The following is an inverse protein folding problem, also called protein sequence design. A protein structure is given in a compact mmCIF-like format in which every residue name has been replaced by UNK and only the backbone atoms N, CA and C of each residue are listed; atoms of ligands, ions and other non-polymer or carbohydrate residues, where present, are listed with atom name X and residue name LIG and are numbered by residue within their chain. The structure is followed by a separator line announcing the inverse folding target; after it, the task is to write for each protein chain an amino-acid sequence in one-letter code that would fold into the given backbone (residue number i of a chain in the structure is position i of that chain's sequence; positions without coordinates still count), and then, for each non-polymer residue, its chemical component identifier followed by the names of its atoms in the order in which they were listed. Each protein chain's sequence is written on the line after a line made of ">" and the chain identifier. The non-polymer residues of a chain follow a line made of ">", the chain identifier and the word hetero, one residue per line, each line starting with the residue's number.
data_IF_873469212531
#
_entry.id   IF_873469212531
#
_cell.length_a   1.000
_cell.length_b   1.000
_cell.length_c   1.000
_cell.angle_alpha   90.00
_cell.angle_beta   90.00
_cell.angle_gamma   90.00
#
_symmetry.space_group_name_H-M   'P 1'
#
loop_
_entity.id
_entity.type
_entity.pdbx_description
1 polymer ?
#
# COMPACT_ATOMS: atom_id res chain seq x y z
N UNK A 1 -11.34 -2.51 4.31
CA UNK A 1 -11.40 -2.48 5.63
C UNK A 1 -11.18 -3.88 6.10
N UNK A 2 -12.06 -4.53 6.40
CA UNK A 2 -11.47 -6.14 6.88
C UNK A 2 -10.24 -6.57 6.82
N UNK A 3 -9.79 -6.53 6.16
CA UNK A 3 -7.95 -7.35 5.66
C UNK A 3 -7.07 -6.18 6.40
N UNK A 4 -7.58 -5.06 6.75
CA UNK A 4 -6.70 -3.97 7.56
C UNK A 4 -6.58 -4.19 8.33
N UNK A 5 -7.97 -4.44 9.00
CA UNK A 5 -8.54 -4.57 10.63
C UNK A 5 -7.53 -5.85 11.27
N UNK A 6 -7.80 -7.31 10.32
CA UNK A 6 -7.30 -8.54 10.82
C UNK A 6 -5.34 -8.20 10.74
N UNK A 7 -5.28 -7.49 9.36
CA UNK A 7 -3.48 -7.08 9.77
C UNK A 7 -3.03 -6.17 10.99
N UNK A 8 -3.90 -5.45 10.98
CA UNK A 8 -3.62 -4.88 12.11
C UNK A 8 -3.43 -5.34 13.56
N UNK A 9 -4.62 -6.06 13.89
CA UNK A 9 -4.72 -7.20 15.01
C UNK A 9 -4.02 -8.44 15.43
N UNK A 10 -3.48 -8.94 13.86
CA UNK A 10 -1.94 -9.81 14.17
C UNK A 10 -0.80 -9.31 14.33
N UNK A 11 -0.45 -8.02 13.57
CA UNK A 11 0.58 -7.69 14.13
C UNK A 11 1.14 -6.04 15.08
N UNK A 12 -0.09 -5.90 15.38
CA UNK A 12 -0.11 -5.07 16.81
C UNK A 12 -0.84 -5.61 17.76
N UNK A 13 -0.25 -7.06 18.45
CA UNK A 13 -1.61 -7.13 19.02
C UNK A 13 -1.77 -6.51 20.21
N UNK A 14 -2.90 -6.27 21.08
CA UNK A 14 -3.21 -5.53 22.69
C UNK A 14 -3.18 -4.34 22.17
N UNK A 15 -3.22 -4.08 20.86
CA UNK A 15 -3.59 -2.41 20.52
C UNK A 15 -5.12 -2.23 20.09
N UNK A 16 -5.28 -1.07 19.43
CA UNK A 16 -6.38 -0.57 18.71
C UNK A 16 -6.24 -0.22 17.26
N UNK A 17 -5.00 -0.53 16.67
CA UNK A 17 -4.45 -0.35 15.89
C UNK A 17 -5.11 -0.30 14.58
N UNK A 18 -5.73 -1.87 14.30
CA UNK A 18 -6.28 -2.30 13.33
C UNK A 18 -7.78 -1.83 13.81
N UNK A 19 -8.28 -1.26 14.46
CA UNK A 19 -9.96 -0.77 14.33
C UNK A 19 -9.73 0.25 13.68
N UNK A 20 -8.64 0.98 14.31
CA UNK A 20 -7.75 2.72 13.95
C UNK A 20 -7.64 2.55 12.60
N UNK A 21 -6.91 1.73 12.20
CA UNK A 21 -6.64 1.74 10.36
C UNK A 21 -7.54 1.35 9.25
N UNK A 22 -8.66 0.75 10.12
CA UNK A 22 -9.80 -0.26 9.37
C UNK A 22 -11.09 1.07 9.24
N UNK A 23 -11.14 2.05 10.62
CA UNK A 23 -11.83 2.91 10.35
C UNK A 23 -11.48 3.91 9.16
N UNK A 24 -10.29 4.28 9.40
CA UNK A 24 -9.43 5.02 8.35
C UNK A 24 -9.32 4.86 6.78
N UNK A 25 -9.16 3.70 6.71
CA UNK A 25 -9.71 2.87 4.82
C UNK A 25 -10.93 2.95 4.73
N UNK A 26 -12.16 2.79 5.65
CA UNK A 26 -13.11 3.47 5.44
C UNK A 26 -13.90 4.85 5.20
N UNK A 27 -13.33 5.64 5.93
CA UNK A 27 -13.45 6.94 5.38
C UNK A 27 -12.71 7.81 5.16
N UNK A 28 -11.54 7.47 4.52
CA UNK A 28 -10.57 8.06 3.87
C UNK A 28 -10.87 8.59 2.83
N UNK A 29 -10.74 9.41 2.09
CA UNK A 29 -10.23 10.33 0.90
C UNK A 29 -9.80 9.46 -0.41
N UNK A 30 -9.27 8.84 0.21
CA UNK A 30 -8.17 7.94 -1.14
C UNK A 30 -9.09 6.67 -1.23
N UNK A 31 -9.88 5.89 -0.60
CA UNK A 31 -10.60 4.93 -0.73
C UNK A 31 -11.97 5.07 -1.19
N UNK A 32 -12.59 6.66 -0.91
CA UNK A 32 -13.37 7.32 -1.44
C UNK A 32 -13.44 7.61 -2.89
N UNK A 33 -12.47 7.75 -3.55
CA UNK A 33 -12.10 8.27 -4.42
C UNK A 33 -11.55 6.87 -5.49
N UNK A 34 -11.22 5.80 -4.89
CA UNK A 34 -11.02 4.69 -5.51
C UNK A 34 -12.20 4.12 -5.98
N UNK A 35 -13.34 4.24 -5.42
CA UNK A 35 -14.89 3.51 -4.82
C UNK A 35 -15.88 4.62 -6.18
N UNK A 36 -15.08 5.84 -6.48
CA UNK A 36 -15.67 6.52 -7.27
C UNK A 36 -15.06 6.54 -8.90
N UNK A 37 -13.89 5.84 -9.12
CA UNK A 37 -13.62 5.76 -10.10
C UNK A 37 -13.90 4.41 -10.70
N UNK A 38 -14.21 4.42 -11.98
CA UNK A 38 -14.90 3.42 -12.52
C UNK A 38 -13.83 2.37 -12.87
N UNK A 39 -12.96 1.85 -13.01
CA UNK A 39 -11.85 1.00 -13.27
C UNK A 39 -11.37 -0.17 -11.41
N UNK A 40 -10.93 -1.15 -12.38
CA UNK A 40 -11.10 -2.13 -10.89
C UNK A 40 -9.80 -1.49 -9.87
N UNK A 41 -9.37 -0.73 -9.61
CA UNK A 41 -8.39 0.03 -9.02
C UNK A 41 -9.03 -0.69 -7.28
N UNK A 42 -10.36 -0.73 -7.22
CA UNK A 42 -10.55 -1.04 -5.45
C UNK A 42 -11.11 -2.56 -5.85
N UNK A 43 -11.13 -3.48 -6.78
CA UNK A 43 -10.82 -4.68 -6.89
C UNK A 43 -9.40 -5.19 -6.69
N UNK A 44 -8.63 -4.50 -6.95
CA UNK A 44 -7.15 -4.64 -6.61
C UNK A 44 -6.51 -4.49 -5.79
N UNK A 45 -6.68 -3.29 -4.96
CA UNK A 45 -6.34 -3.09 -3.60
C UNK A 45 -7.09 -3.81 -3.06
N UNK A 46 -8.11 -4.62 -3.00
CA UNK A 46 -8.40 -5.32 -2.08
C UNK A 46 -8.10 -7.01 -2.19
N UNK A 47 -7.80 -7.20 -3.69
CA UNK A 47 -6.80 -8.66 -3.62
C UNK A 47 -5.54 -8.10 -3.13
N UNK A 48 -4.88 -6.93 -3.03
CA UNK A 48 -3.34 -6.83 -2.55
C UNK A 48 -3.63 -7.11 -1.30
N UNK A 49 -4.43 -6.31 -0.24
CA UNK A 49 -4.62 -6.67 0.81
C UNK A 49 -4.75 -8.25 1.37
N UNK A 50 -5.82 -8.57 0.38
CA UNK A 50 -6.24 -9.93 1.15
C UNK A 50 -4.53 -10.92 0.68
N UNK A 51 -3.91 -10.91 -0.50
CA UNK A 51 -3.05 -11.50 -0.48
C UNK A 51 -1.97 -10.58 0.63
N UNK A 52 -1.94 -9.79 1.25
CA UNK A 52 -1.19 -9.44 2.22
C UNK A 52 -1.48 -10.51 4.03
N UNK A 53 -2.73 -10.25 3.76
CA UNK A 53 -3.59 -10.93 4.64
C UNK A 53 -2.94 -12.70 4.53
N UNK A 54 -3.28 -13.05 3.73
CA UNK A 54 -2.71 -15.04 3.04
C UNK A 54 -1.38 -15.22 3.62
N UNK A 55 -0.67 -14.25 3.28
CA UNK A 55 1.03 -14.47 3.67
C UNK A 55 0.97 -13.86 4.71
N UNK A 56 0.46 -13.54 5.41
CA UNK A 56 0.71 -13.61 7.12
C UNK A 56 0.17 -14.50 7.73
N UNK A 57 -1.68 -15.05 7.15
CA UNK A 57 -1.82 -16.46 8.24
C UNK A 57 -1.63 -17.84 7.86
N UNK A 58 -0.68 -17.90 6.40
CA UNK A 58 0.12 -18.94 6.00
C UNK A 58 1.60 -18.66 6.42
N UNK A 59 1.88 -18.09 6.90
CA UNK A 59 3.41 -18.06 7.33
C UNK A 59 4.83 -17.80 6.02
N UNK A 60 3.84 -17.19 4.92
CA UNK A 60 4.38 -17.42 4.01
C UNK A 60 5.63 -16.65 3.53
N UNK A 61 6.04 -15.88 4.72
CA UNK A 61 7.48 -14.44 4.69
C UNK A 61 8.86 -15.09 5.32
N UNK A 62 8.46 -16.68 5.86
CA UNK A 62 9.35 -17.32 6.01
C UNK A 62 9.92 -18.82 5.89
N UNK A 63 10.41 -18.97 4.53
CA UNK A 63 10.65 -19.81 3.97
C UNK A 63 11.84 -21.13 4.91
N UNK A 64 12.47 -20.55 5.43
CA UNK A 64 13.58 -20.85 6.26
C UNK A 64 13.44 -22.07 6.94
N UNK A 65 12.36 -22.04 7.54
CA UNK A 65 12.09 -23.08 8.92
C UNK A 65 11.24 -24.44 8.19
N UNK A 66 10.50 -24.56 7.62
CA UNK A 66 9.76 -25.93 6.96
C UNK A 66 10.30 -26.51 5.56
N UNK A 67 11.39 -27.56 5.76
CA UNK A 67 11.82 -28.19 4.78
C UNK A 67 11.14 -29.03 4.28
N UNK A 68 9.82 -29.60 5.04
CA UNK A 68 9.17 -30.52 5.06
C UNK A 68 7.46 -29.87 3.86
N UNK A 69 7.86 -28.93 3.89
CA UNK A 69 6.52 -27.80 3.21
C UNK A 69 7.03 -26.82 2.40
N UNK A 70 8.13 -26.18 1.96
CA UNK A 70 8.75 -25.24 0.73
C UNK A 70 8.01 -25.20 -0.33
N UNK A 71 7.53 -26.25 -0.94
CA UNK A 71 6.77 -26.43 -2.15
C UNK A 71 5.09 -25.86 -2.47
N UNK A 72 4.53 -26.17 -0.86
CA UNK A 72 3.79 -25.45 -0.34
C UNK A 72 3.45 -24.02 -0.30
N UNK A 73 4.69 -23.79 0.38
CA UNK A 73 4.83 -22.47 0.79
C UNK A 73 5.34 -21.65 -0.67
N UNK A 74 5.86 -21.63 -1.40
CA UNK A 74 6.32 -21.28 -2.92
C UNK A 74 4.84 -21.37 -3.72
N UNK A 75 4.52 -22.61 -3.85
CA UNK A 75 2.96 -22.48 -4.95
C UNK A 75 1.97 -21.56 -4.33
N UNK A 76 2.10 -21.43 -2.73
CA UNK A 76 0.96 -20.87 -2.26
C UNK A 76 1.64 -19.30 -2.32
N UNK A 77 2.60 -18.91 -2.30
CA UNK A 77 2.84 -17.49 -2.51
C UNK A 77 2.55 -16.83 -3.87
N UNK A 78 3.33 -18.14 -4.79
CA UNK A 78 3.03 -17.59 -5.92
C UNK A 78 1.41 -17.57 -6.65
N UNK A 79 0.99 -18.39 -6.37
CA UNK A 79 -0.43 -18.30 -6.50
C UNK A 79 -0.94 -17.12 -5.75
N UNK A 80 -1.00 -16.43 -4.69
CA UNK A 80 -1.60 -15.25 -3.89
C UNK A 80 -1.10 -14.25 -4.87
N UNK A 81 0.00 -14.11 -5.28
CA UNK A 81 0.78 -13.10 -6.23
C UNK A 81 0.48 -12.98 -7.32
N UNK A 82 -0.15 -14.38 -8.25
CA UNK A 82 -0.34 -14.76 -9.37
C UNK A 82 -1.69 -13.86 -9.16
N UNK A 83 -2.78 -14.47 -8.58
CA UNK A 83 -4.09 -13.85 -8.75
C UNK A 83 -4.01 -12.77 -8.27
N UNK A 84 -3.62 -11.90 -7.77
CA UNK A 84 -3.18 -10.17 -7.30
C UNK A 84 -3.22 -9.53 -8.65
N UNK A 85 -2.41 -9.97 -9.32
CA UNK A 85 -1.74 -10.02 -10.68
C UNK A 85 -3.10 -9.73 -11.72
N UNK A 86 -4.00 -10.37 -11.54
CA UNK A 86 -5.20 -10.67 -12.24
C UNK A 86 -5.99 -9.58 -12.62
N UNK A 87 -6.49 -8.75 -11.13
CA UNK A 87 -7.42 -7.92 -11.10
C UNK A 87 -6.54 -6.26 -11.39
N UNK A 88 -5.13 -6.29 -11.23
CA UNK A 88 -4.08 -5.13 -12.13
C UNK A 88 -2.89 -5.60 -11.50
N UNK A 89 -2.03 -4.55 -11.57
CA UNK A 89 -0.44 -4.50 -11.34
C UNK A 89 -0.49 -4.83 -9.76
N UNK A 90 -0.88 -5.53 -9.43
CA UNK A 90 -0.97 -6.00 -7.72
C UNK A 90 -0.13 -7.28 -7.35
N UNK A 91 0.41 -8.04 -8.55
CA UNK A 91 1.49 -9.04 -8.39
C UNK A 91 2.87 -8.44 -8.40
N UNK A 92 3.42 -6.67 -9.03
CA UNK A 92 4.90 -6.23 -8.57
C UNK A 92 4.66 -5.94 -7.12
N UNK A 93 3.88 -5.12 -6.65
CA UNK A 93 4.03 -4.85 -5.44
C UNK A 93 4.19 -5.84 -4.07
N UNK A 94 3.36 -6.92 -4.49
CA UNK A 94 3.69 -8.18 -3.70
C UNK A 94 5.07 -9.10 -4.03
N UNK A 95 5.39 -9.07 -5.09
CA UNK A 95 6.22 -9.82 -5.12
C UNK A 95 7.45 -8.56 -4.84
N UNK A 96 7.84 -7.44 -4.85
CA UNK A 96 8.65 -6.63 -4.11
C UNK A 96 8.98 -6.63 -2.49
N UNK A 97 7.24 -6.05 -2.36
CA UNK A 97 7.00 -6.66 -0.88
C UNK A 97 7.92 -7.96 -0.15
N UNK A 98 7.53 -8.85 -0.92
CA UNK A 98 7.88 -10.32 -0.26
C UNK A 98 9.84 -10.01 -0.70
N UNK A 99 10.10 -9.86 -1.49
CA UNK A 99 11.79 -9.65 -1.79
C UNK A 99 12.05 -8.75 -0.52
N UNK A 100 11.76 -7.45 -0.43
CA UNK A 100 12.12 -6.78 0.64
C UNK A 100 11.92 -7.23 2.30
N UNK A 101 10.97 -7.90 2.18
CA UNK A 101 10.50 -8.34 3.68
C UNK A 101 10.78 -9.87 3.76
N UNK A 102 10.69 -10.51 3.12
CA UNK A 102 10.83 -12.27 3.05
C UNK A 102 12.80 -12.00 2.58
N UNK A 103 13.43 -11.57 1.55
CA UNK A 103 14.49 -11.17 1.29
C UNK A 103 15.81 -11.87 2.77
N UNK A 104 15.48 -11.23 3.89
CA UNK A 104 16.73 -11.82 4.52
C UNK A 104 15.93 -13.25 5.45
N UNK A 105 15.09 -13.80 4.75
CA UNK A 105 14.08 -14.93 5.77
C UNK A 105 13.54 -15.78 4.96
N UNK A 106 14.43 -15.85 3.07
CA UNK A 106 14.06 -17.37 2.45
C UNK A 106 15.34 -16.82 1.21
N UNK A 107 15.48 -18.06 0.74
CA UNK A 107 16.71 -18.63 -0.10
C UNK A 107 16.28 -17.84 -1.47
N UNK A 108 17.59 -16.86 -1.67
CA UNK A 108 17.33 -16.20 -3.14
C UNK A 108 16.68 -17.69 -4.37
N UNK A 109 17.04 -18.47 -4.25
CA UNK A 109 16.61 -19.95 -5.16
C UNK A 109 14.89 -19.73 -5.13
N UNK A 110 14.59 -19.73 -3.55
CA UNK A 110 13.27 -19.62 -3.74
C UNK A 110 12.29 -18.14 -3.75
N UNK A 111 12.88 -17.47 -3.55
CA UNK A 111 12.26 -16.21 -4.25
C UNK A 111 12.15 -16.13 -5.64
N UNK A 112 13.26 -16.20 -6.53
CA UNK A 112 12.73 -16.42 -7.95
C UNK A 112 12.43 -17.84 -8.32
N UNK A 113 12.17 -18.63 -7.50
CA UNK A 113 10.93 -19.94 -7.84
C UNK A 113 9.51 -19.20 -7.50
N UNK A 114 9.57 -18.44 -6.71
CA UNK A 114 7.95 -17.76 -6.50
C UNK A 114 7.83 -16.75 -7.52
N UNK A 115 8.53 -15.44 -7.64
CA UNK A 115 8.07 -14.66 -8.89
C UNK A 115 8.37 -15.63 -10.20
N UNK A 116 9.17 -16.62 -10.53
CA UNK A 116 8.75 -17.31 -11.88
C UNK A 116 7.28 -17.71 -11.96
N UNK A 117 7.28 -18.64 -11.06
CA UNK A 117 5.82 -19.33 -10.67
C UNK A 117 4.18 -18.51 -10.81
N UNK A 118 5.08 -17.24 -10.05
CA UNK A 118 3.69 -15.95 -9.79
C UNK A 118 3.80 -15.18 -11.74
N UNK A 119 4.74 -15.04 -12.17
CA UNK A 119 4.61 -14.64 -13.73
C UNK A 119 3.98 -15.83 -14.70
N UNK A 120 4.58 -16.88 -14.45
CA UNK A 120 3.66 -18.06 -15.05
C UNK A 120 2.34 -17.77 -14.88
N UNK A 121 1.61 -17.84 -14.01
CA UNK A 121 -0.07 -18.15 -13.53
C UNK A 121 -0.62 -16.25 -14.14
N UNK A 122 -0.02 -15.32 -14.02
CA UNK A 122 -0.17 -14.28 -14.82
C UNK A 122 0.16 -14.32 -16.48
N UNK A 123 0.95 -15.02 -16.58
CA UNK A 123 0.86 -15.23 -18.53
C UNK A 123 0.15 -16.46 -18.94
N UNK A 124 -0.26 -17.38 -18.06
CA UNK A 124 -0.95 -18.28 -18.30
C UNK A 124 -2.52 -17.89 -18.46
N UNK A 125 -2.79 -16.70 -17.74
CA UNK A 125 -3.95 -16.41 -17.61
C UNK A 125 -4.62 -15.60 -18.85
N UNK A 126 -3.63 -14.91 -19.07
CA UNK A 126 -3.35 -13.89 -20.23
C UNK A 126 -3.82 -14.73 -21.73
N UNK A 127 -2.85 -15.62 -21.95
CA UNK A 127 -3.28 -16.48 -22.69
C UNK A 127 -3.97 -17.68 -23.01
N UNK A 128 -5.09 -17.40 -21.28
CA UNK A 128 -6.17 -18.23 -21.49
C UNK A 128 -7.11 -17.38 -22.08
N UNK A 129 -7.30 -16.13 -21.19
CA UNK A 129 -8.40 -15.28 -21.89
C UNK A 129 -8.45 -14.50 -23.40
N UNK A 130 -6.82 -14.26 -23.96
CA UNK A 130 -6.75 -13.80 -25.10
C UNK A 130 -7.40 -14.99 -25.77
N UNK A 131 -7.29 -16.56 -25.85
CA UNK A 131 -7.45 -17.51 -26.87
C UNK A 131 -8.66 -18.14 -26.67
N UNK A 132 -9.56 -17.72 -24.97
CA UNK A 132 -10.87 -18.76 -25.06
C UNK A 132 -11.99 -18.16 -24.56
N UNK A 133 -11.51 -16.53 -23.71
CA UNK A 133 -12.62 -15.55 -24.24
C UNK A 133 -12.35 -13.95 -25.09
N UNK A 134 -11.50 -14.25 -25.61
CA UNK A 134 -11.13 -13.21 -26.90
C UNK A 134 -11.03 -12.05 -25.82
N UNK A 135 -10.57 -11.93 -25.04
CA UNK A 135 -9.99 -10.43 -24.09
C UNK A 135 -8.84 -10.24 -24.60
N UNK A 136 -8.75 -8.70 -24.68
CA UNK A 136 -7.44 -8.20 -25.47
C UNK A 136 -6.96 -7.68 -23.85
N UNK A 137 -5.65 -8.12 -23.37
CA UNK A 137 -4.95 -7.97 -22.71
C UNK A 137 -3.59 -6.70 -23.41
N UNK A 138 -3.40 -7.39 -24.96
CA UNK A 138 -2.40 -6.34 -25.57
C UNK A 138 -3.35 -4.90 -25.70
N UNK A 139 -2.75 -3.88 -24.80
CA UNK A 139 -2.93 -2.30 -24.56
C UNK A 139 -2.89 -2.02 -23.37
N UNK A 140 -3.29 -2.88 -22.06
CA UNK A 140 -3.87 -2.26 -20.77
C UNK A 140 -2.10 -2.08 -20.06
N UNK A 141 -1.39 -3.66 -19.92
CA UNK A 141 -0.82 -3.62 -18.75
C UNK A 141 0.87 -4.10 -19.11
N UNK A 142 0.80 -5.07 -20.16
CA UNK A 142 1.78 -5.72 -20.05
C UNK A 142 3.02 -5.66 -21.06
N UNK A 143 2.82 -4.20 -21.89
CA UNK A 143 4.37 -3.67 -21.88
C UNK A 143 5.03 -2.72 -21.45
N UNK A 144 3.39 -2.16 -20.38
CA UNK A 144 4.24 -1.14 -19.34
C UNK A 144 5.58 -1.11 -18.79
N UNK A 145 6.10 -2.28 -18.06
CA UNK A 145 7.30 -2.36 -17.81
C UNK A 145 8.40 -1.93 -18.50
N UNK A 146 8.29 -2.91 -19.80
CA UNK A 146 8.59 -2.53 -20.96
C UNK A 146 9.05 -1.15 -21.10
N UNK A 147 7.93 -0.58 -21.79
CA UNK A 147 7.93 0.84 -22.07
C UNK A 147 8.96 1.78 -20.77
N UNK A 148 8.13 1.56 -19.90
CA UNK A 148 8.55 2.15 -18.28
C UNK A 148 10.46 2.07 -18.02
N UNK A 149 11.22 1.23 -18.16
CA UNK A 149 12.65 1.25 -19.11
C UNK A 149 13.04 1.80 -19.97
N UNK A 150 12.24 1.61 -20.91
CA UNK A 150 12.85 2.61 -22.05
C UNK A 150 12.52 3.97 -22.07
N UNK A 151 11.28 4.50 -21.49
CA UNK A 151 11.21 5.88 -20.52
C UNK A 151 12.58 6.14 -19.73
N UNK A 152 12.89 5.49 -18.95
CA UNK A 152 13.59 5.90 -17.77
C UNK A 152 14.99 5.46 -18.15
N UNK A 153 15.63 5.06 -19.34
CA UNK A 153 17.01 4.69 -19.67
C UNK A 153 16.83 6.29 -20.92
N UNK A 154 15.80 6.43 -21.73
CA UNK A 154 15.74 7.71 -22.22
C UNK A 154 16.07 9.07 -21.16
N UNK A 155 15.26 8.81 -19.86
CA UNK A 155 15.69 10.30 -19.39
C UNK A 155 17.05 10.13 -18.71
N UNK A 156 17.56 8.85 -18.11
CA UNK A 156 18.79 8.70 -17.87
C UNK A 156 20.28 9.07 -18.77
N UNK A 157 19.29 9.05 -20.05
CA UNK A 157 20.42 9.27 -21.19
C UNK A 157 20.50 10.96 -21.90
N UNK A 158 19.54 11.90 -21.34
CA UNK A 158 19.03 12.83 -21.38
C UNK A 158 19.68 13.79 -20.28
N UNK A 159 20.15 13.34 -19.12
CA UNK A 159 21.05 13.26 -18.22
C UNK A 159 20.64 14.05 -16.83
N UNK A 160 21.36 14.67 -16.24
CA UNK A 160 21.13 14.84 -14.45
C UNK A 160 19.73 16.10 -14.57
N UNK A 161 19.72 16.77 -15.58
CA UNK A 161 18.83 17.84 -15.50
C UNK A 161 17.28 16.99 -16.04
N UNK A 162 16.63 16.25 -16.86
CA UNK A 162 15.98 15.43 -16.97
C UNK A 162 15.53 14.38 -15.83
N UNK A 163 16.43 13.81 -15.00
CA UNK A 163 16.10 13.12 -13.64
C UNK A 163 15.43 14.16 -12.38
N UNK A 164 16.13 15.03 -12.39
CA UNK A 164 15.74 16.19 -11.45
C UNK A 164 14.36 17.01 -12.29
N UNK A 165 14.06 17.42 -12.99
CA UNK A 165 12.82 17.45 -13.61
C UNK A 165 11.88 16.43 -12.95
N UNK A 166 11.95 14.76 -13.44
CA UNK A 166 11.32 13.69 -13.16
C UNK A 166 11.05 13.72 -11.52
N UNK A 167 11.77 13.72 -10.70
CA UNK A 167 12.20 14.08 -9.95
C UNK A 167 12.00 15.06 -8.88
N UNK A 168 11.37 16.24 -9.67
CA UNK A 168 10.59 17.41 -9.24
C UNK A 168 9.92 17.61 -8.14
N UNK A 169 9.93 18.61 -6.89
CA UNK A 169 9.16 18.07 -5.89
C UNK A 169 7.38 18.13 -6.20
N UNK A 170 7.31 18.88 -7.24
CA UNK A 170 6.03 19.29 -7.53
C UNK A 170 5.02 17.51 -8.04
N UNK A 171 6.20 16.48 -8.58
CA UNK A 171 5.57 15.01 -8.90
C UNK A 171 5.85 14.57 -7.53
N UNK A 172 6.89 14.26 -7.40
CA UNK A 172 7.06 13.25 -5.82
C UNK A 172 5.88 14.15 -4.70
N UNK A 173 5.47 15.17 -4.78
CA UNK A 173 4.36 15.75 -3.81
C UNK A 173 3.79 15.22 -4.56
N UNK A 174 3.00 15.51 -5.78
CA UNK A 174 1.89 14.89 -6.35
C UNK A 174 1.39 13.33 -6.07
N UNK A 175 2.77 12.32 -6.32
CA UNK A 175 2.55 11.05 -6.20
C UNK A 175 2.25 10.61 -4.40
N UNK A 176 2.81 11.62 -3.61
CA UNK A 176 2.54 11.42 -1.99
C UNK A 176 1.75 11.76 -1.03
N UNK A 177 0.76 13.23 -1.83
CA UNK A 177 0.38 14.06 -1.34
C UNK A 177 -1.23 13.36 -2.13
N UNK A 178 -1.51 13.31 -3.63
CA UNK A 178 -2.57 12.72 -4.24
C UNK A 178 -2.82 11.68 -3.33
N UNK A 179 -2.18 10.68 -2.77
CA UNK A 179 -2.32 9.63 -2.72
C UNK A 179 -3.01 9.71 -0.83
N UNK A 180 -2.12 10.19 -0.21
CA UNK A 180 -2.25 10.89 1.34
C UNK A 180 -2.34 11.93 1.65
N UNK A 181 -3.01 12.66 2.16
CA UNK A 181 -3.19 13.87 2.96
C UNK A 181 -1.96 13.83 3.84
N UNK A 182 -1.26 15.00 4.00
CA UNK A 182 0.09 15.43 4.76
C UNK A 182 0.06 15.25 5.99
N UNK A 183 -1.36 15.09 7.02
CA UNK A 183 -1.06 14.98 8.37
C UNK A 183 -0.85 13.18 8.55
N UNK A 184 -1.57 12.09 7.85
CA UNK A 184 -1.03 10.56 7.13
C UNK A 184 0.11 9.99 7.28
N UNK A 185 1.11 11.51 6.61
CA UNK A 185 2.70 11.01 6.23
C UNK A 185 3.00 11.22 7.68
N UNK A 186 2.91 12.29 8.28
CA UNK A 186 3.21 13.27 9.72
C UNK A 186 2.99 11.55 10.76
N UNK A 187 1.63 10.75 11.09
CA UNK A 187 1.34 10.26 11.73
C UNK A 187 2.23 8.54 11.76
N UNK A 188 2.10 8.83 9.91
CA UNK A 188 2.94 7.35 9.43
C UNK A 188 4.40 6.88 10.17
N UNK A 189 4.78 8.52 10.49
CA UNK A 189 6.49 8.64 10.51
C UNK A 189 6.52 8.26 12.14
N UNK A 190 5.86 9.45 12.79
CA UNK A 190 5.39 8.86 14.46
C UNK A 190 5.10 7.19 14.33
N UNK A 191 4.50 6.76 13.51
CA UNK A 191 4.05 5.08 14.20
C UNK A 191 5.35 4.04 13.39
N UNK A 192 6.15 4.30 12.61
CA UNK A 192 7.51 3.98 12.64
C UNK A 192 7.56 3.36 14.04
N UNK A 193 7.95 4.85 14.54
CA UNK A 193 8.72 4.76 15.57
C UNK A 193 7.89 4.24 17.13
N UNK A 194 6.46 4.36 16.59
CA UNK A 194 5.70 3.86 18.11
C UNK A 194 5.34 2.42 17.78
N UNK A 195 5.84 1.48 16.97
CA UNK A 195 5.99 0.16 15.89
C UNK A 195 6.50 -0.75 16.54
N UNK A 196 6.47 -1.69 16.84
CA UNK A 196 7.27 -2.90 16.90
C UNK A 196 8.49 -2.96 15.76
N UNK A 197 9.43 -3.64 16.12
CA UNK A 197 10.23 -3.69 15.16
C UNK A 197 9.77 -4.39 13.89
N UNK A 198 9.79 -5.77 14.14
CA UNK A 198 8.68 -6.54 13.35
C UNK A 198 7.92 -6.45 12.08
N UNK A 199 7.00 -5.33 13.08
CA UNK A 199 5.69 -5.16 12.44
C UNK A 199 6.16 -3.66 11.39
N UNK A 200 6.75 -2.93 12.10
CA UNK A 200 7.50 -1.71 11.21
C UNK A 200 8.44 -2.14 10.17
N UNK A 201 9.22 -3.37 9.89
CA UNK A 201 10.13 -3.42 8.97
C UNK A 201 9.32 -4.20 7.70
N UNK A 202 7.89 -4.62 8.30
CA UNK A 202 7.02 -5.52 7.53
C UNK A 202 6.11 -3.90 7.00
N UNK A 203 5.54 -3.06 7.48
CA UNK A 203 5.19 -2.34 7.40
C UNK A 203 6.07 -1.57 6.08
N UNK A 204 7.02 -0.97 6.44
CA UNK A 204 8.19 -0.40 5.45
C UNK A 204 8.63 -0.83 4.07
N UNK A 205 8.84 -2.66 4.59
CA UNK A 205 8.79 -3.22 3.18
C UNK A 205 7.61 -3.10 2.17
N UNK A 206 6.34 -3.01 3.07
CA UNK A 206 5.10 -2.38 1.77
C UNK A 206 5.49 -1.11 1.23
N UNK A 207 5.49 -0.38 2.09
CA UNK A 207 5.67 1.00 1.36
C UNK A 207 6.64 1.27 0.31
N UNK A 208 8.02 0.45 0.70
CA UNK A 208 8.89 0.72 -0.46
C UNK A 208 8.42 -0.51 -1.53
N UNK A 209 7.98 -1.58 -1.14
CA UNK A 209 7.25 -2.31 -2.49
C UNK A 209 6.47 -1.80 -3.31
N UNK A 210 5.59 -0.60 -2.82
CA UNK A 210 4.22 0.08 -3.53
C UNK A 210 5.00 1.35 -4.06
N UNK A 211 5.42 2.10 -3.29
CA UNK A 211 6.48 3.18 -3.54
C UNK A 211 7.46 2.96 -5.24
N UNK A 212 8.49 1.68 -4.93
CA UNK A 212 9.14 1.54 -6.07
C UNK A 212 8.71 1.34 -7.32
N UNK A 213 7.33 0.97 -7.47
CA UNK A 213 6.58 0.64 -9.20
C UNK A 213 5.88 2.27 -9.33
N UNK A 214 5.42 2.77 -7.97
CA UNK A 214 4.79 4.36 -8.36
C UNK A 214 5.64 4.90 -8.99
N UNK A 215 6.91 5.38 -8.11
CA UNK A 215 7.94 6.02 -9.01
C UNK A 215 8.50 5.27 -10.60
N UNK A 216 8.76 4.15 -10.60
CA UNK A 216 9.01 3.50 -11.72
C UNK A 216 8.22 3.96 -13.11
N UNK A 217 6.97 3.81 -12.66
CA UNK A 217 5.54 4.16 -13.41
C UNK A 217 5.50 5.12 -13.47
N UNK A 218 6.15 6.78 -13.10
CA UNK A 218 5.83 8.12 -12.72
C UNK A 218 5.67 8.50 -14.08
N UNK A 219 6.98 8.54 -14.95
CA UNK A 219 6.78 9.45 -16.11
C UNK A 219 6.44 8.36 -17.17
N UNK A 220 5.05 7.72 -17.18
CA UNK A 220 4.12 6.98 -18.06
C UNK A 220 2.94 7.15 -17.42
N UNK A 221 2.69 7.39 -16.31
CA UNK A 221 1.27 7.80 -15.18
C UNK A 221 1.37 9.10 -14.67
N UNK A 222 0.88 10.11 -14.78
CA UNK A 222 0.45 11.71 -14.13
C UNK A 222 0.22 11.13 -12.80
N UNK A 223 -0.82 10.13 -12.77
CA UNK A 223 -1.63 9.49 -11.20
C UNK A 223 -0.88 8.02 -10.93
N UNK A 224 0.03 8.27 -9.74
CA UNK A 224 0.92 6.81 -9.66
C UNK A 224 -0.09 5.68 -8.69
N UNK A 225 -1.26 5.17 -8.75
CA UNK A 225 -2.38 4.63 -8.83
C UNK A 225 -2.23 3.56 -8.19
N UNK A 226 -0.63 2.88 -8.45
CA UNK A 226 0.33 2.10 -7.71
C UNK A 226 0.47 2.65 -6.06
N UNK A 227 0.80 3.65 -5.81
CA UNK A 227 1.05 4.15 -4.59
C UNK A 227 0.15 4.53 -3.65
N UNK A 228 -1.12 3.98 -4.32
CA UNK A 228 -2.52 3.64 -3.33
C UNK A 228 -2.31 1.83 -3.07
N UNK A 229 -1.69 1.44 -3.10
CA UNK A 229 -1.25 0.09 -2.66
C UNK A 229 -0.49 0.19 -1.36
N UNK A 230 -0.32 1.45 -1.15
CA UNK A 230 0.39 1.97 -0.03
C UNK A 230 -0.45 1.78 1.87
N UNK A 231 -1.88 1.93 1.16
CA UNK A 231 -2.56 2.46 2.28
C UNK A 231 -2.46 1.67 3.87
N UNK A 232 -2.45 -0.28 3.31
CA UNK A 232 -2.41 -0.76 4.68
C UNK A 232 -1.12 -0.21 5.38
N UNK A 233 -0.50 -0.08 5.14
CA UNK A 233 1.00 0.39 5.50
C UNK A 233 1.14 1.39 6.40
N UNK A 234 0.75 2.92 5.36
CA UNK A 234 0.36 4.08 6.09
C UNK A 234 -0.64 4.42 7.32
N UNK A 235 -1.75 3.57 6.82
CA UNK A 235 -3.28 3.51 7.79
C UNK A 235 -2.58 2.55 9.06
N UNK A 236 -1.75 1.50 9.02
CA UNK A 236 -1.50 0.69 10.35
C UNK A 236 -0.48 1.55 11.08
N UNK A 237 0.47 2.03 10.01
CA UNK A 237 1.32 2.98 11.16
C UNK A 237 0.64 4.25 11.51
N UNK A 238 0.35 5.20 11.01
CA UNK A 238 -0.71 6.04 11.54
C UNK A 238 -1.51 5.72 12.55
N UNK A 239 -2.35 4.52 12.45
CA UNK A 239 -3.04 3.86 13.63
C UNK A 239 -2.08 3.32 14.90
N UNK A 240 -1.29 3.08 15.06
CA UNK A 240 0.01 2.97 15.63
C UNK A 240 0.24 4.28 16.72
N UNK A 241 0.76 5.48 15.79
CA UNK A 241 0.52 6.71 16.10
C UNK A 241 -0.22 7.24 16.94
N UNK A 242 -1.64 6.98 16.13
CA UNK A 242 -2.82 7.48 17.12
C UNK A 242 -3.19 6.81 18.44
N UNK A 243 -3.28 5.40 18.66
CA UNK A 243 -2.93 4.23 19.55
C UNK A 243 -2.46 5.11 20.58
N UNK A 244 -1.03 5.56 20.03
CA UNK A 244 -0.20 5.71 21.39
C UNK A 244 -0.46 7.14 21.34
N UNK A 245 -0.62 7.92 21.07
CA UNK A 245 -1.19 9.42 21.41
C UNK A 245 -2.37 9.33 22.20
N UNK A 246 -3.18 8.37 22.06
CA UNK A 246 -4.37 8.03 22.93
C UNK A 246 -4.30 7.59 24.49
N UNK A 247 -3.31 6.71 24.45
CA UNK A 247 -2.45 6.50 25.40
C UNK A 247 -1.73 7.48 26.30
N UNK A 248 -1.23 8.28 25.62
CA UNK A 248 -0.36 9.65 26.65
C UNK A 248 -1.49 10.10 26.99
N UNK A 249 -2.74 10.64 26.52
CA UNK A 249 -3.72 11.67 26.48
C UNK A 249 -4.46 11.01 27.73
N UNK A 250 -5.11 9.72 27.30
CA UNK A 250 -5.88 9.00 28.99
C UNK A 250 -5.56 8.96 29.82
N UNK A 251 -3.78 8.49 29.84
CA UNK A 251 -2.63 8.56 31.49
C UNK A 251 -2.61 9.90 31.93
N UNK A 252 -2.79 11.11 31.40
CA UNK A 252 -2.60 12.40 31.70
C UNK A 252 -3.72 12.66 32.35
N UNK A 253 -5.38 12.30 31.83
CA UNK A 253 -6.72 12.53 31.73
C UNK A 253 -7.08 12.06 33.23
N UNK A 254 -6.77 10.80 33.30
CA UNK A 254 -6.87 10.22 34.25
C UNK A 254 -6.02 8.58 34.86
N UNK A 255 -5.79 8.97 36.53
CA UNK A 255 -4.82 8.02 37.34
C UNK A 255 -5.98 7.13 36.94
N UNK A 256 -7.46 6.57 37.25
CA UNK A 256 -8.44 5.69 37.80
C UNK A 256 -8.12 4.43 36.72
N UNK A 257 -8.85 3.07 37.13
CA UNK A 257 -9.21 2.09 37.02
C UNK A 257 -8.90 2.08 35.41
N UNK A 258 -8.95 0.81 34.86
CA UNK A 258 -8.65 0.48 33.56
C UNK A 258 -9.67 0.86 32.87
N UNK A 259 -10.96 0.82 32.88
CA UNK A 259 -12.18 0.60 32.31
C UNK A 259 -12.26 2.30 31.40
N UNK A 260 -11.65 3.27 32.89
CA UNK A 260 -11.91 4.80 32.81
C UNK A 260 -10.69 5.36 31.47
N UNK A 261 -9.74 4.66 31.91
CA UNK A 261 -8.47 5.04 31.03
C UNK A 261 -8.80 4.80 29.19
N UNK A 262 -9.35 3.07 29.18
CA UNK A 262 -10.02 3.21 28.11
C UNK A 262 -10.90 4.11 27.07
N UNK A 263 -11.92 4.06 28.46
CA UNK A 263 -12.78 5.24 27.75
C UNK A 263 -11.97 6.43 27.28
N UNK A 264 -11.07 7.06 27.93
CA UNK A 264 -10.69 8.51 28.03
C UNK A 264 -9.76 8.04 26.52
N UNK A 265 -9.17 7.18 26.49
CA UNK A 265 -8.42 7.13 24.77
C UNK A 265 -9.07 6.73 23.72
N UNK A 266 -9.99 6.29 23.82
CA UNK A 266 -11.26 6.20 22.76
C UNK A 266 -11.98 7.42 22.46
N UNK A 267 -11.56 8.06 23.38
CA UNK A 267 -12.49 9.54 23.06
C UNK A 267 -11.73 10.33 21.81
N UNK A 268 -10.39 10.19 23.01
CA UNK A 268 -9.19 11.06 22.46
C UNK A 268 -8.74 10.60 21.11
N UNK A 269 -8.98 9.01 20.56
CA UNK A 269 -8.75 8.63 19.55
C UNK A 269 -9.97 9.06 18.42
N UNK A 270 -11.19 9.10 18.85
CA UNK A 270 -12.15 9.31 18.18
C UNK A 270 -12.32 11.30 17.98
N UNK A 271 -11.76 11.84 18.41
CA UNK A 271 -11.41 13.20 18.62
C UNK A 271 -9.89 13.53 17.52
N UNK A 272 -8.96 12.58 17.18
CA UNK A 272 -7.92 12.79 16.67
C UNK A 272 -8.38 12.20 14.94
N UNK A 273 -9.02 11.36 15.11
CA UNK A 273 -9.75 11.10 13.83
C UNK A 273 -10.69 11.79 12.87
N UNK A 274 -11.61 12.59 14.29
CA UNK A 274 -12.86 13.66 13.69
C UNK A 274 -11.80 14.73 12.97
N UNK A 275 -10.52 15.33 13.52
CA UNK A 275 -10.00 16.23 13.14
C UNK A 275 -9.41 16.06 12.16
N UNK A 276 -9.11 14.89 11.76
CA UNK A 276 -8.05 14.70 10.93
C UNK A 276 -9.22 14.34 9.67
N UNK A 277 -10.22 13.92 9.71
CA UNK A 277 -11.39 13.52 9.11
C UNK A 277 -11.84 15.07 8.19
N UNK A 278 -12.01 16.23 9.33
CA UNK A 278 -12.07 17.26 9.37
C UNK A 278 -11.28 18.41 8.16
N UNK A 279 -10.26 18.13 8.72
CA UNK A 279 -8.84 18.54 7.99
C UNK A 279 -8.98 18.06 5.98
N UNK A 280 -9.10 16.81 6.00
CA UNK A 280 -9.36 16.48 4.61
C UNK A 280 -10.37 17.00 3.89
N UNK A 281 -11.15 16.95 4.69
CA UNK A 281 -12.83 17.14 4.41
C UNK A 281 -13.37 18.77 3.88
N UNK A 282 -12.31 19.46 4.77
CA UNK A 282 -12.69 20.91 4.31
C UNK A 282 -11.66 21.71 3.21
N UNK A 283 -10.79 20.73 2.72
CA UNK A 283 -10.88 20.69 0.99
C UNK A 283 -12.15 20.36 0.51
N UNK A 284 -13.27 19.51 0.94
CA UNK A 284 -14.40 19.64 -0.10
C UNK A 284 -15.08 19.84 -0.23
N UNK A 285 -15.34 20.97 1.63
CA UNK A 285 -16.53 22.28 1.30
C UNK A 285 -16.39 23.63 1.10
N UNK A 286 -15.39 24.34 0.32
CA UNK A 286 -14.98 25.61 -0.73
C UNK A 286 -13.27 25.88 -0.77
N UNK A 287 -12.14 24.82 -0.31
CA UNK A 287 -11.17 24.76 -1.17
C UNK A 287 -10.98 23.77 -2.06
N UNK A 288 -11.74 23.87 -3.63
CA UNK A 288 -11.09 22.79 -3.96
C UNK A 288 -9.53 22.04 -4.57
N UNK A 289 -9.07 22.67 -3.72
CA UNK A 289 -7.44 22.56 -4.07
C UNK A 289 -7.24 21.60 -4.23
N UNK A 290 -7.62 20.42 -3.32
CA UNK A 290 -6.95 18.65 -3.62
C UNK A 290 -7.56 18.38 -4.97
N UNK A 291 -8.58 18.14 -5.13
CA UNK A 291 -9.66 17.67 -6.13
C UNK A 291 -9.05 19.13 -7.36
N UNK A 292 -8.22 20.15 -7.56
CA UNK A 292 -8.10 21.00 -8.76
C UNK A 292 -6.81 20.66 -8.89
N UNK A 293 -5.54 20.41 -7.62
CA UNK A 293 -4.96 19.91 -8.08
C UNK A 293 -4.47 18.42 -8.33
N UNK A 294 -5.23 17.65 -8.44
CA UNK A 294 -5.40 16.17 -8.91
C UNK A 294 -6.05 16.33 -10.41
N UNK A 295 -7.20 17.27 -10.38
CA UNK A 295 -7.50 17.39 -11.70
C UNK A 295 -6.63 18.20 -12.60
N UNK A 296 -6.03 18.84 -12.43
CA UNK A 296 -4.78 19.57 -12.87
C UNK A 296 -3.78 18.98 -13.15
N UNK A 297 -3.52 18.15 -11.97
CA UNK A 297 -2.29 16.82 -12.47
C UNK A 297 -2.71 15.94 -13.50
N UNK A 298 -4.05 15.47 -13.88
CA UNK A 298 -4.37 15.05 -15.35
C UNK A 298 -4.34 15.72 -16.55
N UNK A 299 -4.76 17.12 -16.21
CA UNK A 299 -5.01 17.92 -17.37
C UNK A 299 -4.07 19.06 -17.83
N UNK A 300 -3.24 19.50 -17.30
CA UNK A 300 -2.32 20.13 -17.34
C UNK A 300 -0.86 19.49 -18.10
N UNK A 301 -1.51 19.46 -19.73
CA UNK A 301 -0.07 19.85 -20.42
C UNK A 301 1.08 20.64 -19.93
N UNK A 302 2.21 20.02 -19.25
CA UNK A 302 3.41 20.79 -19.50
C UNK A 302 4.40 19.79 -19.80
#
# INVERSE_FOLDING_TARGET
>A
AIGVWWLGRHRWPQTWTGEIASVMVATGQGFIFMSTAPQAHPAAFGAFVTGLVLFDRLSLWSLIQARRERWVAILGSAWMTGIAGLLYFGHIPLLLTTWIFGGPRMRVRSLVAVSAAAFAIVTAWQVIGETLLGLRFSGGNNDLAGGAIRIWLRIISEGGWALRWQFHAGSIRGLLVGAFYYPWWILAIIGIFASPRRSRDWALAILAGTLLPAIAFSPQFRLPRAAYFAFPAVYLLAGAAVYMISQMIATRVTSRDNHWRTAAGLVACAAVIACLAGLTNLDLTGDQTFNVWFHEAQENGW
#
